data_IF_797382048552
#
_entry.id   IF_797382048552
#
_cell.length_a   1.000
_cell.length_b   1.000
_cell.length_c   1.000
_cell.angle_alpha   90.00
_cell.angle_beta   90.00
_cell.angle_gamma   90.00
#
_symmetry.space_group_name_H-M   'P 1'
#
loop_
_entity.id
_entity.type
_entity.pdbx_description
1 polymer ?
#
# COMPACT_ATOMS: atom_id res chain seq x y z
N UNK A 1 -11.18 -8.21 3.62
CA UNK A 1 -12.11 -7.23 3.16
C UNK A 1 -11.87 -5.97 3.82
N UNK A 2 -11.03 -5.88 4.35
CA UNK A 2 -10.31 -4.51 5.51
C UNK A 2 -10.00 -3.45 4.51
N UNK A 3 -8.97 -3.53 3.74
CA UNK A 3 -8.16 -2.70 2.42
C UNK A 3 -9.69 -1.70 2.14
N UNK A 4 -10.69 -2.28 0.99
CA UNK A 4 -11.86 -1.76 0.74
C UNK A 4 -13.02 -0.97 1.55
N UNK A 5 -12.61 -1.62 2.63
CA UNK A 5 -13.85 -1.25 3.60
C UNK A 5 -13.29 0.34 3.99
N UNK A 6 -11.64 0.72 4.19
CA UNK A 6 -11.01 1.76 4.52
C UNK A 6 -11.49 2.88 3.41
N UNK A 7 -10.90 2.26 2.22
CA UNK A 7 -10.82 2.84 0.95
C UNK A 7 -12.47 3.26 0.74
N UNK A 8 -13.68 2.67 1.06
CA UNK A 8 -15.19 3.35 1.19
C UNK A 8 -15.58 4.07 1.78
N UNK A 9 -14.66 4.14 3.30
CA UNK A 9 -14.92 5.21 3.86
C UNK A 9 -14.21 6.43 3.55
N UNK A 10 -13.45 6.39 2.61
CA UNK A 10 -12.25 8.09 2.38
C UNK A 10 -13.07 7.96 0.61
N UNK A 11 -14.00 7.67 0.41
CA UNK A 11 -14.84 8.05 -0.84
C UNK A 11 -15.85 8.87 -0.80
N UNK A 12 -15.94 9.94 -0.95
CA UNK A 12 -17.09 11.17 -1.14
C UNK A 12 -17.43 10.98 -3.20
N UNK A 13 -18.36 11.11 -3.08
CA UNK A 13 -18.94 11.00 -4.66
C UNK A 13 -18.38 10.66 -5.32
N UNK A 14 -17.70 9.20 -5.92
CA UNK A 14 -17.28 8.46 -6.37
C UNK A 14 -15.65 9.26 -6.76
N UNK A 15 -15.36 10.42 -5.50
CA UNK A 15 -13.65 10.62 -5.69
C UNK A 15 -12.94 10.17 -4.45
N UNK A 16 -11.72 9.50 -4.71
CA UNK A 16 -11.10 8.85 -3.65
C UNK A 16 -10.26 9.74 -3.30
N UNK A 17 -10.25 9.99 -1.68
CA UNK A 17 -9.02 11.06 -1.47
C UNK A 17 -7.79 10.35 -0.26
N UNK A 18 -7.02 10.36 -1.59
CA UNK A 18 -5.29 9.47 -1.08
C UNK A 18 -4.66 10.14 -0.57
N UNK A 19 -4.83 11.33 -0.13
CA UNK A 19 -3.79 11.92 1.26
C UNK A 19 -4.48 12.13 2.12
N UNK A 20 -5.53 11.33 2.24
CA UNK A 20 -6.32 11.69 4.31
C UNK A 20 -6.05 9.91 4.69
N UNK A 21 -5.65 8.74 3.78
CA UNK A 21 -5.74 7.87 4.28
C UNK A 21 -4.23 6.93 4.08
N UNK A 22 -3.49 6.28 4.72
CA UNK A 22 -1.98 5.35 4.26
C UNK A 22 -2.73 3.96 5.10
N UNK A 23 -2.45 3.03 3.85
CA UNK A 23 -2.98 1.63 4.91
C UNK A 23 -0.97 0.61 4.88
N UNK A 24 -0.75 0.02 5.99
CA UNK A 24 0.23 -0.31 6.43
C UNK A 24 -0.57 -2.28 6.33
N UNK A 25 0.51 -2.58 5.50
CA UNK A 25 0.12 -4.47 5.21
C UNK A 25 1.30 -5.07 6.06
N UNK A 26 1.39 -5.68 6.78
CA UNK A 26 2.57 -6.02 7.45
C UNK A 26 2.58 -7.98 7.24
N UNK A 27 3.33 -8.22 6.41
CA UNK A 27 3.59 -9.53 5.34
C UNK A 27 4.70 -9.99 6.45
N UNK A 28 4.51 -11.89 6.94
CA UNK A 28 5.28 -12.01 7.78
C UNK A 28 7.11 -13.06 6.94
N UNK A 29 7.10 -12.45 5.82
CA UNK A 29 8.07 -12.97 4.82
C UNK A 29 8.03 -11.93 3.40
N UNK A 30 9.18 -11.84 2.45
CA UNK A 30 9.65 -11.00 1.91
C UNK A 30 8.85 -11.22 0.46
N UNK A 31 8.35 -12.69 0.03
CA UNK A 31 7.90 -13.21 -1.16
C UNK A 31 6.72 -12.94 -0.77
N UNK A 32 5.96 -13.06 0.16
CA UNK A 32 4.40 -12.38 0.18
C UNK A 32 4.57 -11.15 0.38
N UNK A 33 5.14 -10.52 0.81
CA UNK A 33 5.17 -9.03 1.08
C UNK A 33 5.29 -8.48 -1.10
N UNK A 34 6.33 -8.88 -1.55
CA UNK A 34 6.40 -8.89 -2.93
C UNK A 34 4.75 -9.27 -3.36
N UNK A 35 4.27 -10.38 -3.47
CA UNK A 35 3.18 -11.51 -4.57
C UNK A 35 1.52 -10.62 -3.77
N UNK A 36 1.33 -9.80 -2.70
CA UNK A 36 0.73 -9.26 -2.18
C UNK A 36 0.31 -7.57 -3.05
N UNK A 37 1.70 -7.41 -2.60
CA UNK A 37 2.27 -6.19 -3.75
C UNK A 37 1.26 -5.67 -5.17
N UNK A 38 2.12 -7.16 -5.72
CA UNK A 38 1.81 -7.06 -7.43
C UNK A 38 0.21 -7.52 -7.16
N UNK A 39 -0.52 -8.43 -6.56
CA UNK A 39 -1.81 -8.59 -6.20
C UNK A 39 -2.47 -7.26 -6.21
N UNK A 40 -2.25 -6.42 -5.02
CA UNK A 40 -2.94 -5.22 -4.39
C UNK A 40 -2.73 -4.20 -5.80
N UNK A 41 -1.19 -4.29 -6.38
CA UNK A 41 -1.44 -3.23 -7.61
C UNK A 41 -2.46 -3.56 -8.89
N UNK A 42 -2.52 -4.40 -9.16
CA UNK A 42 -3.14 -4.86 -10.21
C UNK A 42 -4.52 -4.53 -9.93
N UNK A 43 -5.40 -4.84 -8.57
CA UNK A 43 -6.42 -4.98 -8.37
C UNK A 43 -6.83 -3.48 -8.03
N UNK A 44 -6.71 -2.41 -7.39
CA UNK A 44 -6.46 -0.76 -7.11
C UNK A 44 -5.99 -0.47 -8.04
N UNK A 45 -5.39 -0.64 -9.01
CA UNK A 45 -4.51 0.20 -10.38
C UNK A 45 -6.13 1.34 -11.26
N UNK A 46 -7.23 0.34 -10.83
CA UNK A 46 -8.69 1.32 -11.79
C UNK A 46 -9.25 2.07 -10.78
N UNK A 47 -8.60 2.18 -9.45
CA UNK A 47 -9.08 3.36 -8.46
C UNK A 47 -8.37 4.07 -8.45
N UNK A 48 -7.08 3.90 -8.94
CA UNK A 48 -5.96 5.22 -9.19
C UNK A 48 -4.86 4.96 -8.03
N UNK A 49 -4.99 4.06 -7.27
CA UNK A 49 -4.31 4.21 -6.54
C UNK A 49 -3.15 3.32 -6.22
N UNK A 50 -1.94 3.86 -5.53
CA UNK A 50 -0.46 3.74 -5.84
C UNK A 50 -0.17 2.65 -4.42
N UNK A 51 0.46 1.23 -4.61
CA UNK A 51 1.23 0.43 -3.98
C UNK A 51 2.26 -0.04 -4.07
N UNK A 52 2.94 0.21 -2.87
CA UNK A 52 4.75 -0.16 -3.25
C UNK A 52 5.42 -1.45 -1.37
N UNK A 53 5.73 -1.71 -2.15
CA UNK A 53 6.50 -2.73 -0.85
C UNK A 53 7.82 -1.36 -0.17
N UNK A 54 7.45 -1.12 1.12
CA UNK A 54 8.73 -0.79 2.23
C UNK A 54 9.70 -1.36 2.63
N UNK A 55 10.64 -1.60 1.43
CA UNK A 55 12.25 -2.41 2.48
C UNK A 55 13.08 -0.83 2.83
N UNK A 56 13.90 -1.71 4.36
CA UNK A 56 14.77 -1.20 4.71
C UNK A 56 15.71 -0.29 3.87
N UNK A 57 16.22 -0.89 3.03
CA UNK A 57 17.02 -0.10 1.99
C UNK A 57 16.56 0.40 0.80
N UNK A 58 15.51 0.86 1.06
CA UNK A 58 14.64 2.44 -0.16
C UNK A 58 14.74 3.85 0.53
N UNK A 59 15.58 4.41 0.68
CA UNK A 59 15.21 5.39 0.94
C UNK A 59 14.42 6.04 -0.12
N UNK A 60 13.13 6.22 0.41
CA UNK A 60 11.86 6.29 -0.31
C UNK A 60 11.81 7.94 -0.33
N UNK A 61 11.99 8.85 -1.66
CA UNK A 61 11.46 10.24 -1.49
C UNK A 61 10.23 10.80 -0.61
N UNK A 62 10.39 11.95 0.46
CA UNK A 62 9.16 12.39 0.49
C UNK A 62 7.68 12.72 -0.40
N UNK A 63 8.06 12.63 -1.57
CA UNK A 63 7.44 12.93 -2.44
C UNK A 63 6.71 10.83 -2.96
N UNK A 64 7.67 10.22 -2.95
CA UNK A 64 7.03 8.95 -3.17
C UNK A 64 6.73 8.34 -2.42
N UNK A 65 6.23 8.96 -0.93
CA UNK A 65 6.25 8.81 0.35
C UNK A 65 4.46 9.22 -0.07
N UNK A 66 4.58 10.39 -0.43
CA UNK A 66 3.42 11.25 -0.49
C UNK A 66 2.16 10.11 -1.62
N UNK A 67 2.63 9.69 -2.51
CA UNK A 67 1.96 9.58 -3.75
C UNK A 67 1.44 8.17 -3.52
N UNK A 68 1.72 7.44 -2.54
CA UNK A 68 1.77 5.98 -2.27
C UNK A 68 0.96 5.41 -1.37
N UNK A 69 -0.35 4.79 -1.24
CA UNK A 69 -1.13 4.98 -0.53
C UNK A 69 -1.39 3.95 0.21
N UNK A 70 -1.11 2.74 -0.47
CA UNK A 70 -0.86 1.07 0.16
C UNK A 70 0.88 1.02 0.48
N UNK A 71 1.29 0.80 1.36
CA UNK A 71 2.43 0.04 2.11
C UNK A 71 2.50 -1.66 2.19
N UNK A 72 2.93 -2.29 1.67
CA UNK A 72 3.38 -3.60 2.19
C UNK A 72 4.93 -3.99 3.06
N UNK A 73 5.24 -3.70 4.06
CA UNK A 73 6.25 -4.15 5.26
C UNK A 73 6.47 -5.38 5.21
N UNK A 74 7.14 -5.96 4.33
CA UNK A 74 8.11 -7.36 5.27
C UNK A 74 8.26 -7.68 6.51
N UNK A 75 8.41 -8.65 7.16
CA UNK A 75 8.93 -8.36 8.54
C UNK A 75 10.43 -9.16 8.47
N UNK A 76 11.08 -8.08 8.41
CA UNK A 76 12.73 -8.97 8.39
C UNK A 76 13.17 -9.52 9.72
N UNK A 77 12.60 -10.83 9.66
CA UNK A 77 13.43 -11.93 10.24
C UNK A 77 14.82 -11.49 10.14
N UNK A 78 15.71 -10.77 11.41
CA UNK A 78 16.73 -10.62 11.66
C UNK A 78 17.40 -11.58 11.93
N UNK A 79 18.22 -12.09 11.05
CA UNK A 79 18.92 -13.31 11.50
C UNK A 79 19.74 -13.39 12.93
#
# INVERSE_FOLDING_TARGET
LTVLNTVHGFMDQGVIYKDEFKIIYIAPMKALATEMTANFARRLAPLGLKVRELTGDTTLTRKEIAETQVRLIPLQCNE
#
